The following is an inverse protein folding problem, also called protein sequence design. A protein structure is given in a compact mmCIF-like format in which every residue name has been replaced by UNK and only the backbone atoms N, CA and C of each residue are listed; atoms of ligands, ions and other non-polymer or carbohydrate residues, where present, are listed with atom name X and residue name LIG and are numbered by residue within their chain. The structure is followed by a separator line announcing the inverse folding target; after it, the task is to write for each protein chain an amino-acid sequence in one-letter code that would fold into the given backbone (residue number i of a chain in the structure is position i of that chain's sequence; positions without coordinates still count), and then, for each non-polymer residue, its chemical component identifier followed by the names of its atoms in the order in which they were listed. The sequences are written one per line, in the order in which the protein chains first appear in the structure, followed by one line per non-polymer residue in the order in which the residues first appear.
data_IF_790038694577
#
_entry.id   IF_790038694577
#
_cell.length_a   1.000
_cell.length_b   1.000
_cell.length_c   1.000
_cell.angle_alpha   90.00
_cell.angle_beta   90.00
_cell.angle_gamma   90.00
#
_symmetry.space_group_name_H-M   'P 1'
#
loop_
_entity.id
_entity.type
_entity.pdbx_description
1 polymer ?
#
# COMPACT_ATOMS: atom_id res chain seq x y z
N UNK A 1 -11.18 6.02 -50.80
CA UNK A 1 -9.80 4.95 -49.90
C UNK A 1 -8.47 5.74 -49.15
N UNK A 2 -8.27 7.25 -50.18
CA UNK A 2 -7.12 7.98 -49.71
C UNK A 2 -7.36 8.99 -48.85
N UNK A 3 -8.88 9.39 -47.93
CA UNK A 3 -9.08 9.90 -46.83
C UNK A 3 -8.47 9.19 -45.98
N UNK A 4 -9.16 7.84 -45.70
CA UNK A 4 -8.76 7.69 -44.53
C UNK A 4 -7.20 7.26 -44.27
N UNK A 5 -6.25 7.22 -45.18
CA UNK A 5 -5.19 7.08 -45.08
C UNK A 5 -4.44 8.26 -44.26
N UNK A 6 -4.99 9.78 -45.09
CA UNK A 6 -4.48 10.67 -44.90
C UNK A 6 -4.62 10.79 -43.29
N UNK A 7 -5.96 10.41 -43.32
CA UNK A 7 -6.40 10.89 -41.48
C UNK A 7 -5.71 10.01 -40.18
N UNK A 8 -5.39 8.65 -40.78
CA UNK A 8 -4.59 7.79 -39.93
C UNK A 8 -3.09 8.35 -39.89
N UNK A 9 -2.36 8.81 -41.11
CA UNK A 9 -1.12 9.85 -41.38
C UNK A 9 -1.09 10.73 -40.15
N UNK A 10 -2.26 11.72 -40.34
CA UNK A 10 -2.51 13.07 -39.52
C UNK A 10 -1.97 12.36 -38.17
N UNK A 11 -2.93 11.90 -37.66
CA UNK A 11 -2.85 10.78 -36.74
C UNK A 11 -1.80 10.62 -36.16
N UNK A 12 -0.98 9.71 -36.83
CA UNK A 12 0.29 9.40 -36.50
C UNK A 12 1.04 10.40 -35.99
N UNK A 13 1.55 11.64 -36.99
CA UNK A 13 2.02 12.87 -36.90
C UNK A 13 1.58 13.70 -35.40
N UNK A 14 0.47 13.17 -35.40
CA UNK A 14 0.01 13.94 -33.73
C UNK A 14 0.64 13.50 -32.40
N UNK A 15 0.59 12.07 -32.67
CA UNK A 15 0.91 11.11 -31.39
C UNK A 15 2.49 11.07 -31.77
N UNK A 16 3.37 10.66 -32.67
CA UNK A 16 4.90 11.42 -32.27
C UNK A 16 5.46 12.44 -31.94
N UNK A 17 4.38 13.09 -32.69
CA UNK A 17 5.03 14.89 -31.62
C UNK A 17 4.13 14.78 -30.00
N UNK A 18 3.37 13.98 -30.14
CA UNK A 18 2.62 14.64 -27.95
C UNK A 18 3.89 13.24 -27.96
N UNK A 19 4.40 11.77 -28.22
CA UNK A 19 4.67 11.14 -27.11
C UNK A 19 6.49 11.36 -27.76
N UNK A 20 6.53 12.36 -28.08
CA UNK A 20 8.48 12.68 -28.92
C UNK A 20 9.11 13.02 -27.52
N UNK A 21 10.34 12.60 -27.07
CA UNK A 21 11.48 13.02 -25.96
C UNK A 21 12.10 14.20 -26.54
N UNK A 22 11.60 14.99 -27.24
CA UNK A 22 12.37 15.41 -27.87
C UNK A 22 12.47 17.58 -27.23
N UNK A 23 11.16 17.21 -26.42
CA UNK A 23 10.70 18.64 -25.67
C UNK A 23 11.40 18.82 -24.64
N UNK A 24 12.08 17.62 -23.89
CA UNK A 24 12.60 17.78 -22.20
C UNK A 24 14.44 17.63 -22.13
N UNK A 25 14.70 18.68 -22.03
CA UNK A 25 16.25 18.66 -21.73
C UNK A 25 16.64 17.62 -21.03
N UNK A 26 17.35 15.94 -21.60
CA UNK A 26 17.12 14.58 -20.62
C UNK A 26 17.86 14.92 -19.45
N UNK A 27 18.88 16.08 -19.34
CA UNK A 27 19.67 16.18 -17.66
C UNK A 27 19.40 16.55 -16.87
N UNK A 28 18.91 18.40 -16.96
CA UNK A 28 18.44 18.76 -16.10
C UNK A 28 17.35 18.88 -15.41
N UNK A 29 16.31 18.21 -16.57
CA UNK A 29 14.78 18.36 -16.37
C UNK A 29 14.53 16.62 -15.31
N UNK A 30 15.84 15.32 -15.67
CA UNK A 30 15.11 13.99 -14.78
C UNK A 30 14.97 14.74 -13.17
N UNK A 31 16.23 15.19 -12.80
CA UNK A 31 16.52 15.49 -11.09
C UNK A 31 15.36 16.55 -10.93
N UNK A 32 14.76 17.19 -11.91
CA UNK A 32 14.25 18.42 -11.57
C UNK A 32 12.27 18.01 -11.05
N UNK A 33 12.20 16.60 -12.38
CA UNK A 33 11.34 16.00 -12.47
C UNK A 33 11.09 15.53 -11.06
N UNK A 34 11.87 14.50 -10.91
CA UNK A 34 12.21 13.61 -9.70
C UNK A 34 11.59 14.20 -8.24
N UNK A 35 12.33 15.64 -8.30
CA UNK A 35 12.30 16.50 -7.30
C UNK A 35 10.97 17.07 -6.94
N UNK A 36 9.87 17.69 -7.71
CA UNK A 36 8.91 17.71 -8.22
C UNK A 36 7.45 16.96 -8.68
N UNK A 37 8.00 15.98 -8.85
CA UNK A 37 6.86 14.88 -9.47
C UNK A 37 6.44 14.56 -7.95
N UNK A 38 5.76 15.10 -7.30
CA UNK A 38 5.14 13.81 -5.71
C UNK A 38 3.83 14.67 -6.01
N UNK A 39 2.74 14.03 -5.02
CA UNK A 39 1.73 14.59 -4.28
C UNK A 39 1.60 14.75 -3.07
N UNK A 40 1.18 15.74 -2.04
CA UNK A 40 0.87 15.68 -0.80
C UNK A 40 -0.16 14.72 -0.32
N UNK A 41 -0.56 14.70 0.95
CA UNK A 41 -1.85 14.48 1.35
C UNK A 41 -2.81 15.53 0.93
N UNK A 42 -2.97 16.68 1.55
CA UNK A 42 -3.66 17.70 1.13
C UNK A 42 -3.49 17.85 -0.24
N UNK A 43 -3.02 17.61 -1.49
CA UNK A 43 -3.84 17.70 -2.59
C UNK A 43 -4.50 16.38 -3.13
N UNK A 44 -4.67 15.49 -2.53
CA UNK A 44 -5.25 14.01 -2.73
C UNK A 44 -6.83 14.64 -1.93
N UNK A 45 -6.61 15.15 -0.89
CA UNK A 45 -7.85 15.69 0.13
C UNK A 45 -8.44 16.73 -0.57
N UNK A 46 -8.05 18.06 -1.42
CA UNK A 46 -8.40 18.86 -2.52
C UNK A 46 -9.30 17.75 -3.70
N UNK A 47 -9.28 16.90 -4.18
CA UNK A 47 -10.21 16.22 -5.13
C UNK A 47 -11.60 16.41 -4.78
N UNK A 48 -12.19 16.55 -4.91
CA UNK A 48 -13.84 16.75 -5.06
C UNK A 48 -14.62 15.68 -4.75
N UNK A 49 -14.14 14.49 -5.72
CA UNK A 49 -14.52 13.27 -5.64
C UNK A 49 -14.04 12.32 -4.67
N UNK A 50 -13.24 12.58 -4.29
CA UNK A 50 -12.44 11.50 -2.77
C UNK A 50 -13.25 11.88 -1.83
N UNK A 51 -13.46 13.20 -1.75
CA UNK A 51 -13.73 13.34 0.08
C UNK A 51 -14.25 12.43 0.66
N UNK A 52 -14.45 12.38 1.99
CA UNK A 52 -15.59 11.40 2.71
C UNK A 52 -14.80 9.96 2.37
N UNK A 53 -14.08 9.62 1.51
CA UNK A 53 -13.81 8.29 1.18
C UNK A 53 -12.16 7.74 1.41
N UNK A 54 -12.65 6.77 1.66
CA UNK A 54 -10.96 5.74 1.83
C UNK A 54 -10.24 5.83 0.37
N UNK A 55 -9.19 6.93 0.66
CA UNK A 55 -8.28 6.54 -0.34
C UNK A 55 -6.84 5.93 0.22
N UNK A 56 -6.73 4.72 -1.31
CA UNK A 56 -5.61 3.83 -0.65
C UNK A 56 -4.91 4.53 -2.46
N UNK A 57 -3.86 5.01 -2.08
CA UNK A 57 -2.16 5.67 -2.56
C UNK A 57 -1.36 4.10 -2.96
N UNK A 58 -1.44 3.76 -4.55
CA UNK A 58 -0.61 2.62 -5.14
C UNK A 58 0.78 3.17 -5.63
N UNK A 59 2.12 2.79 -4.90
CA UNK A 59 2.93 2.99 -5.91
C UNK A 59 3.82 1.82 -5.87
N UNK A 60 3.78 1.51 -7.28
CA UNK A 60 4.24 0.10 -7.84
C UNK A 60 5.11 -0.11 -8.93
N UNK A 61 6.11 -0.61 -9.20
CA UNK A 61 7.05 -1.25 -10.35
C UNK A 61 6.61 -0.82 -11.74
N UNK A 62 6.78 -1.02 -12.87
CA UNK A 62 6.15 -0.72 -13.80
C UNK A 62 6.17 -2.22 -14.32
N UNK A 63 4.80 -2.83 -14.98
CA UNK A 63 4.00 -3.90 -15.06
C UNK A 63 3.77 -4.74 -14.01
N UNK A 64 3.06 -4.17 -12.93
CA UNK A 64 2.68 -4.64 -11.78
C UNK A 64 1.22 -5.12 -11.91
N UNK A 65 1.00 -6.24 -12.29
CA UNK A 65 -0.84 -6.71 -12.99
C UNK A 65 -1.78 -6.03 -11.62
N UNK A 66 -2.80 -5.76 -12.15
CA UNK A 66 -3.75 -5.13 -10.86
C UNK A 66 -4.94 -5.84 -11.30
N UNK A 67 -5.87 -7.26 -10.95
CA UNK A 67 -6.85 -7.43 -11.31
C UNK A 67 -8.18 -7.57 -10.03
N UNK A 68 -9.32 -7.11 -10.27
CA UNK A 68 -10.64 -7.06 -9.83
C UNK A 68 -11.57 -7.83 -10.60
N UNK A 69 -11.39 -9.19 -9.16
CA UNK A 69 -12.47 -10.21 -9.60
C UNK A 69 -13.46 -9.83 -9.24
N UNK A 70 -14.75 -10.41 -10.20
CA UNK A 70 -16.60 -10.40 -9.90
C UNK A 70 -16.42 -10.36 -8.09
N UNK A 71 -17.37 -9.70 -7.73
CA UNK A 71 -17.55 -10.11 -6.05
C UNK A 71 -18.33 -11.35 -5.89
N UNK A 72 -17.73 -12.31 -5.76
CA UNK A 72 -18.68 -13.47 -5.19
C UNK A 72 -19.53 -12.91 -3.68
N UNK A 73 -18.57 -12.74 -2.86
CA UNK A 73 -18.73 -12.62 -1.34
C UNK A 73 -18.44 -10.86 -0.89
N UNK A 74 -17.01 -10.65 -1.75
CA UNK A 74 -16.65 -9.15 -1.71
C UNK A 74 -15.65 -8.80 -2.52
N UNK A 75 -16.01 -7.35 -2.52
CA UNK A 75 -14.68 -6.21 -3.83
C UNK A 75 -13.42 -6.58 -2.72
N UNK A 76 -12.82 -7.21 -3.57
CA UNK A 76 -11.00 -7.46 -3.92
C UNK A 76 -10.53 -6.81 -4.85
N UNK A 77 -9.53 -6.19 -4.77
CA UNK A 77 -8.23 -5.99 -5.40
C UNK A 77 -6.94 -6.98 -5.55
N UNK A 78 -6.47 -7.46 -6.14
CA UNK A 78 -5.35 -8.54 -6.40
C UNK A 78 -4.24 -7.16 -7.03
N UNK A 79 -3.04 -7.16 -6.65
CA UNK A 79 -1.69 -6.36 -7.22
C UNK A 79 -0.77 -7.59 -7.08
N UNK A 80 -0.01 -7.63 -8.35
CA UNK A 80 0.74 -8.99 -8.45
C UNK A 80 2.22 -7.95 -8.74
N UNK A 81 3.62 -8.24 -8.07
CA UNK A 81 4.80 -7.21 -8.64
C UNK A 81 5.37 -8.59 -9.15
N UNK A 82 6.41 -8.63 -10.14
CA UNK A 82 7.74 -9.60 -10.40
C UNK A 82 9.32 -8.59 -9.87
N UNK A 83 8.95 -7.03 -10.29
CA UNK A 83 9.90 -6.21 -10.36
C UNK A 83 10.61 -5.19 -8.64
N UNK A 84 9.78 -5.35 -8.30
CA UNK A 84 9.94 -4.89 -6.26
C UNK A 84 8.95 -4.59 -5.54
N UNK A 85 8.86 -4.37 -4.74
CA UNK A 85 7.74 -4.46 -3.62
C UNK A 85 6.69 -3.10 -4.15
N UNK A 86 5.67 -3.63 -3.66
CA UNK A 86 4.77 -2.40 -3.43
C UNK A 86 4.49 -1.44 -2.67
N UNK A 87 4.08 -0.25 -2.70
CA UNK A 87 3.73 1.13 -1.63
C UNK A 87 2.52 0.65 -0.83
N UNK A 88 1.91 1.18 -0.36
CA UNK A 88 0.31 1.21 -0.26
C UNK A 88 0.71 2.16 1.34
N UNK A 89 -0.42 3.45 0.81
CA UNK A 89 -0.44 4.46 1.57
C UNK A 89 -1.97 4.72 1.62
N UNK A 90 -2.18 4.60 3.06
CA UNK A 90 -4.06 5.25 3.57
C UNK A 90 -4.03 7.04 3.80
N UNK A 91 -4.66 7.64 3.18
CA UNK A 91 -5.23 8.77 2.96
C UNK A 91 -6.19 9.05 4.44
N UNK A 92 -5.96 9.55 5.63
CA UNK A 92 -7.27 9.65 6.32
C UNK A 92 -7.18 10.95 6.88
N UNK A 93 -8.51 11.10 6.94
CA UNK A 93 -8.81 12.33 7.57
C UNK A 93 -8.68 12.81 8.64
N UNK A 94 -7.93 13.10 9.02
CA UNK A 94 -7.50 13.68 10.77
C UNK A 94 -5.93 13.44 10.87
N UNK A 95 -5.86 14.34 12.09
CA UNK A 95 -4.69 14.48 12.97
C UNK A 95 -3.57 12.97 12.81
N UNK A 96 -2.61 12.60 12.61
CA UNK A 96 -2.02 11.61 12.87
C UNK A 96 -1.42 11.69 14.48
N UNK A 97 -1.80 10.53 15.24
CA UNK A 97 -1.02 10.74 16.24
C UNK A 97 0.10 10.11 15.78
N UNK A 98 1.73 11.42 15.54
CA UNK A 98 2.83 11.40 15.77
C UNK A 98 3.58 9.94 16.46
N UNK A 99 4.09 9.43 16.21
CA UNK A 99 5.05 7.83 16.52
C UNK A 99 3.83 6.90 16.37
N UNK A 100 4.19 6.39 15.13
CA UNK A 100 4.72 5.36 14.95
C UNK A 100 4.71 4.72 13.02
N UNK A 101 6.11 4.95 12.71
CA UNK A 101 6.44 4.04 11.55
C UNK A 101 6.12 2.31 12.12
N UNK A 102 4.95 2.61 11.04
CA UNK A 102 5.41 1.08 10.30
C UNK A 102 3.73 0.87 9.16
N UNK A 103 4.93 0.59 7.62
CA UNK A 103 4.09 0.06 6.77
C UNK A 103 3.22 -0.84 6.97
N UNK A 104 1.49 -0.81 6.59
CA UNK A 104 1.18 -1.69 6.91
C UNK A 104 1.32 -3.13 6.21
N UNK A 105 1.78 -4.27 6.93
CA UNK A 105 2.37 -5.25 5.94
C UNK A 105 0.80 -6.07 6.02
N UNK A 106 0.21 -6.08 5.11
CA UNK A 106 -1.43 -6.85 4.85
C UNK A 106 -1.05 -8.61 4.78
N UNK A 107 -0.38 -8.81 6.07
CA UNK A 107 -0.60 -10.40 6.30
C UNK A 107 -1.81 -11.12 6.74
N UNK A 108 -1.93 -11.79 5.92
CA UNK A 108 -3.65 -12.58 6.03
C UNK A 108 -3.53 -13.10 7.37
N UNK A 109 -4.93 -12.58 8.46
CA UNK A 109 -5.95 -13.18 9.36
C UNK A 109 -6.32 -11.44 9.50
N UNK A 110 -7.90 -12.97 9.54
CA UNK A 110 -9.51 -11.40 9.72
C UNK A 110 -9.13 -10.80 11.33
N UNK A 111 -9.47 -9.59 11.50
CA UNK A 111 -10.79 -9.45 12.35
C UNK A 111 -10.93 -7.80 12.20
N UNK A 112 -12.68 -7.31 12.18
CA UNK A 112 -12.97 -5.89 12.01
C UNK A 112 -13.20 -5.21 13.70
N UNK A 113 -13.10 -4.31 13.61
CA UNK A 113 -13.15 -3.66 14.54
C UNK A 113 -15.05 -3.36 15.64
N UNK A 114 -14.69 -3.94 16.51
CA UNK A 114 -15.74 -3.42 17.91
C UNK A 114 -14.78 -3.52 19.01
N UNK A 115 -15.22 -1.82 19.65
CA UNK A 115 -15.42 -1.61 21.13
C UNK A 115 -14.27 -1.87 21.90
N UNK A 116 -14.15 -0.94 22.96
CA UNK A 116 -13.02 -0.54 24.18
C UNK A 116 -13.92 -1.20 25.36
N UNK A 117 -13.75 -1.85 26.28
CA UNK A 117 -13.66 -1.80 27.94
C UNK A 117 -13.20 -3.04 28.26
N UNK A 118 -12.65 -2.99 29.47
CA UNK A 118 -11.93 -1.96 30.85
C UNK A 118 -11.18 -2.90 31.60
N UNK A 119 -10.61 -2.31 32.30
CA UNK A 119 -9.75 -2.31 33.98
C UNK A 119 -9.54 -3.69 34.21
N UNK A 120 -7.92 -3.45 34.69
CA UNK A 120 -7.20 -3.96 35.72
C UNK A 120 -7.77 -4.56 37.19
N UNK A 121 -7.45 -5.08 37.75
CA UNK A 121 -6.24 -4.91 38.62
C UNK A 121 -5.78 -6.87 39.28
N UNK A 122 -3.95 -6.26 39.82
CA UNK A 122 -3.36 -7.44 41.16
C UNK A 122 -2.89 -8.41 40.28
N UNK A 123 -1.88 -9.06 41.18
CA UNK A 123 -0.67 -8.77 41.65
C UNK A 123 0.50 -9.52 41.12
N UNK A 124 2.08 -9.16 41.44
CA UNK A 124 2.98 -9.87 42.00
C UNK A 124 3.39 -11.18 41.71
N UNK A 125 4.31 -11.43 40.53
CA UNK A 125 5.71 -11.60 41.33
C UNK A 125 6.51 -13.08 41.84
N UNK A 126 6.89 -13.64 40.97
CA UNK A 126 8.44 -14.67 41.51
C UNK A 126 7.89 -16.19 41.91
N UNK A 127 8.09 -17.07 41.50
CA UNK A 127 9.68 -17.78 42.07
C UNK A 127 8.69 -19.35 41.80
N UNK A 128 10.23 -20.26 41.65
CA UNK A 128 10.59 -21.68 41.15
C UNK A 128 10.17 -22.78 41.73
N UNK A 129 9.60 -23.71 42.05
CA UNK A 129 10.16 -24.87 43.07
C UNK A 129 11.52 -25.77 42.44
N UNK A 130 12.30 -26.05 43.46
CA UNK A 130 13.81 -26.96 42.81
C UNK A 130 13.23 -28.37 43.02
N UNK A 131 14.39 -29.37 42.28
CA UNK A 131 14.60 -30.27 42.24
C UNK A 131 14.83 -30.79 43.83
N UNK A 132 14.55 -32.31 44.09
CA UNK A 132 15.00 -32.82 44.97
C UNK A 132 14.40 -34.95 44.68
N UNK A 133 15.91 -35.32 44.63
CA UNK A 133 15.91 -37.28 44.42
C UNK A 133 15.58 -37.95 45.96
N UNK A 134 15.03 -38.84 45.70
CA UNK A 134 15.57 -39.94 46.52
C UNK A 134 14.98 -41.19 45.81
N UNK A 135 15.80 -42.15 45.21
CA UNK A 135 14.87 -43.47 45.53
C UNK A 135 15.94 -44.69 47.11
N UNK A 136 15.55 -45.32 47.37
CA UNK A 136 15.44 -46.89 46.96
C UNK A 136 14.19 -47.69 47.83
N UNK A 137 13.93 -49.32 47.28
CA UNK A 137 13.88 -50.32 47.87
C UNK A 137 12.67 -50.88 48.38
N UNK A 138 12.39 -52.30 47.77
CA UNK A 138 11.58 -52.97 48.59
C UNK A 138 10.53 -53.93 47.89
N UNK A 139 10.89 -54.92 47.51
CA UNK A 139 10.18 -56.91 47.53
C UNK A 139 9.03 -56.80 48.35
N UNK A 140 8.23 -56.83 47.12
CA UNK A 140 7.44 -57.78 47.47
C UNK A 140 6.61 -58.76 46.13
#
# INVERSE_FOLDING_TARGET
MNILIQTERKLDELINSCTGQDQLPKTFSLTLMITFAYLTYEDVQRIPNLKEQTVIVIKAPPGTKLEVPHPVESLQVHLASTKGPIEAFLCTDGPFPNDTTRACVLNGSSSGPFGPLQQSPSAASSTAPPVSSFHPTGDR
#
